data_IF_873514165594
#
_entry.id   IF_873514165594
#
_cell.length_a   1.000
_cell.length_b   1.000
_cell.length_c   1.000
_cell.angle_alpha   90.00
_cell.angle_beta   90.00
_cell.angle_gamma   90.00
#
_symmetry.space_group_name_H-M   'P 1'
#
loop_
_entity.id
_entity.type
_entity.pdbx_description
1 polymer ?
#
# COMPACT_ATOMS: atom_id res chain seq x y z
N UNK A 1 16.13 15.20 2.21
CA UNK A 1 15.40 14.07 1.70
C UNK A 1 15.44 13.90 -0.17
N UNK A 2 15.00 12.52 -0.13
CA UNK A 2 14.98 11.92 -1.57
C UNK A 2 13.45 11.34 -2.46
N UNK A 3 13.16 12.27 -3.02
CA UNK A 3 11.41 11.62 -3.88
C UNK A 3 11.87 10.98 -4.82
N UNK A 4 11.35 9.72 -5.04
CA UNK A 4 11.10 8.79 -6.68
C UNK A 4 9.63 8.67 -6.72
N UNK A 5 9.95 8.77 -8.22
CA UNK A 5 8.56 9.08 -8.76
C UNK A 5 9.21 7.64 -10.31
N UNK A 6 7.74 6.88 -10.24
CA UNK A 6 8.44 5.50 -11.18
C UNK A 6 6.95 5.82 -12.17
N UNK A 7 7.85 6.23 -13.36
CA UNK A 7 7.12 6.29 -14.52
C UNK A 7 6.91 4.97 -15.23
N UNK A 8 5.66 4.46 -15.77
CA UNK A 8 5.72 3.40 -16.80
C UNK A 8 4.50 3.50 -17.51
N UNK A 9 4.79 3.42 -19.04
CA UNK A 9 3.40 3.27 -20.00
C UNK A 9 3.07 4.25 -20.95
N UNK A 10 1.86 4.62 -20.87
CA UNK A 10 1.48 6.15 -21.19
C UNK A 10 1.75 7.19 -20.32
N UNK A 11 2.60 7.66 -20.08
CA UNK A 11 2.78 9.21 -18.88
C UNK A 11 2.06 9.77 -19.38
N UNK A 12 1.37 10.57 -18.92
CA UNK A 12 0.46 12.21 -19.08
C UNK A 12 1.01 13.02 -17.99
N UNK A 13 0.86 12.73 -16.89
CA UNK A 13 1.15 13.57 -15.51
C UNK A 13 2.80 13.72 -15.08
N UNK A 14 3.48 13.13 -15.67
CA UNK A 14 4.89 13.07 -15.28
C UNK A 14 5.61 14.24 -14.76
N UNK A 15 5.56 15.19 -15.81
CA UNK A 15 5.55 16.40 -15.25
C UNK A 15 5.16 17.26 -14.94
N UNK A 16 3.66 17.44 -14.38
CA UNK A 16 3.06 17.94 -13.43
C UNK A 16 3.64 17.42 -12.34
N UNK A 17 4.13 16.27 -11.89
CA UNK A 17 4.30 15.63 -10.67
C UNK A 17 5.79 16.04 -10.47
N UNK A 18 6.87 15.93 -11.41
CA UNK A 18 7.71 16.39 -11.14
C UNK A 18 8.20 17.78 -11.00
N UNK A 19 7.28 18.96 -11.40
CA UNK A 19 7.54 20.30 -11.33
C UNK A 19 6.69 20.27 -9.82
N UNK A 20 5.57 19.60 -9.63
CA UNK A 20 5.07 20.22 -8.56
C UNK A 20 5.64 19.89 -7.32
N UNK A 21 6.91 18.68 -7.43
CA UNK A 21 8.03 18.52 -6.37
C UNK A 21 8.80 19.08 -5.92
N UNK A 22 9.77 19.77 -7.13
CA UNK A 22 11.01 20.79 -7.59
C UNK A 22 10.06 22.12 -7.02
N UNK A 23 9.32 22.34 -7.26
CA UNK A 23 8.46 23.08 -6.66
C UNK A 23 8.13 23.76 -5.02
N UNK A 24 8.30 22.35 -4.26
CA UNK A 24 7.82 21.95 -2.76
C UNK A 24 8.95 23.14 -1.87
N UNK A 25 7.99 23.68 -0.73
CA UNK A 25 8.34 24.68 0.14
C UNK A 25 8.73 24.12 1.33
N UNK A 26 9.56 24.73 2.05
CA UNK A 26 9.99 24.19 3.39
C UNK A 26 11.33 23.20 3.23
N UNK A 27 11.52 22.59 2.30
CA UNK A 27 12.62 21.62 2.24
C UNK A 27 13.52 22.12 1.55
N UNK A 28 14.70 21.89 2.08
CA UNK A 28 16.29 22.64 1.66
C UNK A 28 16.89 21.87 0.78
N UNK A 29 16.97 20.43 1.01
CA UNK A 29 18.02 19.32 0.47
C UNK A 29 17.52 18.36 0.03
N UNK A 30 16.40 18.99 -1.51
CA UNK A 30 15.39 17.82 -2.19
C UNK A 30 16.36 17.19 -3.18
N UNK A 31 16.79 15.92 -3.46
CA UNK A 31 16.74 15.30 -4.49
C UNK A 31 15.31 14.61 -4.77
N UNK A 32 15.74 14.25 -6.28
CA UNK A 32 14.31 13.82 -7.14
C UNK A 32 15.17 12.60 -7.93
N UNK A 33 14.69 11.35 -7.88
CA UNK A 33 15.15 10.58 -8.95
C UNK A 33 13.70 9.89 -9.48
N UNK A 34 13.39 10.15 -10.96
CA UNK A 34 12.59 9.71 -11.47
C UNK A 34 13.49 8.24 -12.15
N UNK A 35 11.93 6.56 -11.90
CA UNK A 35 12.48 5.47 -12.84
C UNK A 35 12.20 5.67 -14.09
N UNK A 36 12.23 5.48 -15.34
CA UNK A 36 11.70 5.52 -16.27
C UNK A 36 11.59 3.63 -16.32
N UNK A 37 10.64 3.27 -16.04
CA UNK A 37 10.64 1.41 -15.60
C UNK A 37 9.45 1.22 -17.09
N UNK A 38 9.86 2.36 -18.06
CA UNK A 38 9.45 1.52 -19.88
C UNK A 38 8.05 2.35 -20.14
N UNK A 39 8.47 3.72 -20.07
CA UNK A 39 7.59 4.45 -20.79
C UNK A 39 7.37 4.58 -22.26
N UNK A 40 6.08 4.49 -22.40
CA UNK A 40 6.01 4.59 -23.67
C UNK A 40 5.88 5.99 -24.98
N UNK A 41 5.92 6.60 -24.12
CA UNK A 41 5.77 8.69 -24.85
C UNK A 41 7.13 8.61 -24.12
N UNK A 42 7.33 10.36 -24.74
CA UNK A 42 8.80 10.86 -24.47
C UNK A 42 8.21 12.07 -23.15
N UNK A 43 7.84 11.78 -22.07
CA UNK A 43 7.72 12.25 -21.05
C UNK A 43 8.27 12.49 -19.90
N UNK A 44 9.50 11.54 -20.01
CA UNK A 44 11.24 11.34 -19.07
C UNK A 44 11.93 12.11 -20.31
N UNK A 45 11.62 11.76 -22.03
CA UNK A 45 13.17 12.42 -22.15
C UNK A 45 12.95 13.76 -22.37
N UNK A 46 11.33 14.36 -22.15
CA UNK A 46 12.05 16.00 -22.27
C UNK A 46 11.23 16.40 -20.91
N UNK A 47 11.82 15.91 -19.61
CA UNK A 47 11.79 16.29 -18.98
C UNK A 47 12.58 17.66 -18.36
N UNK A 48 12.26 18.95 -17.82
CA UNK A 48 13.39 19.82 -18.14
C UNK A 48 14.16 19.41 -17.42
N UNK A 49 15.33 20.16 -17.60
CA UNK A 49 17.34 19.86 -16.78
C UNK A 49 16.70 20.78 -15.53
N UNK A 50 17.15 19.85 -14.30
CA UNK A 50 17.47 20.32 -12.96
C UNK A 50 18.34 19.79 -12.07
N UNK A 51 19.58 20.23 -11.48
CA UNK A 51 20.73 19.67 -10.99
C UNK A 51 20.27 18.88 -9.79
N UNK A 52 18.64 18.90 -9.25
CA UNK A 52 18.07 17.91 -8.48
C UNK A 52 17.64 16.61 -9.17
N UNK A 53 17.02 17.02 -10.34
CA UNK A 53 16.97 15.62 -11.03
C UNK A 53 17.55 14.50 -11.46
N UNK A 54 17.25 13.20 -10.99
CA UNK A 54 18.01 12.32 -11.88
C UNK A 54 17.27 11.28 -12.66
N UNK A 55 17.73 11.20 -13.66
CA UNK A 55 16.43 9.79 -14.20
C UNK A 55 17.23 8.14 -14.41
N UNK A 56 16.82 7.26 -14.02
CA UNK A 56 17.29 5.72 -13.68
C UNK A 56 16.36 5.00 -15.07
N UNK A 57 17.36 4.09 -15.75
CA UNK A 57 16.32 3.30 -16.35
C UNK A 57 16.87 1.91 -16.14
N UNK A 58 16.05 1.15 -15.98
CA UNK A 58 16.15 -0.36 -15.58
C UNK A 58 16.15 -0.95 -16.82
N UNK A 59 17.02 -1.80 -17.01
CA UNK A 59 17.27 -2.97 -18.60
C UNK A 59 15.39 -4.10 -18.68
N UNK A 60 14.79 -3.94 -17.70
CA UNK A 60 13.74 -4.02 -17.93
C UNK A 60 12.31 -3.91 -16.91
N UNK A 61 10.62 -3.94 -17.18
CA UNK A 61 9.81 -3.10 -16.07
C UNK A 61 9.89 -4.42 -14.97
N UNK A 62 10.54 -3.19 -13.85
CA UNK A 62 10.77 -4.49 -12.93
C UNK A 62 9.56 -4.14 -11.72
N UNK A 63 8.25 -4.03 -12.29
CA UNK A 63 7.02 -3.63 -12.07
C UNK A 63 7.56 -2.06 -10.73
N UNK A 64 6.03 -1.91 -10.02
CA UNK A 64 5.96 -0.73 -9.03
C UNK A 64 7.19 -0.87 -7.85
N UNK A 65 6.93 -1.96 -7.38
CA UNK A 65 7.79 -2.47 -5.83
C UNK A 65 9.24 -2.70 -6.60
N UNK A 66 10.26 -3.13 -7.65
CA UNK A 66 11.23 -3.42 -8.12
C UNK A 66 11.84 -1.78 -8.43
N UNK A 67 10.65 -1.02 -8.86
CA UNK A 67 11.00 0.30 -9.55
C UNK A 67 11.65 1.36 -8.82
N UNK A 68 10.53 1.26 -7.28
CA UNK A 68 10.65 2.13 -6.19
C UNK A 68 12.04 1.68 -5.59
N UNK A 69 12.24 0.27 -5.34
CA UNK A 69 13.06 -0.46 -4.25
C UNK A 69 14.58 0.51 -5.45
N UNK A 70 14.68 0.56 -6.93
CA UNK A 70 16.18 0.48 -7.24
C UNK A 70 16.04 2.35 -7.03
N UNK A 71 14.93 3.12 -7.35
CA UNK A 71 14.90 4.22 -6.89
C UNK A 71 15.72 5.08 -5.45
N UNK A 72 15.15 4.01 -4.46
CA UNK A 72 15.03 4.54 -3.19
C UNK A 72 16.94 3.64 -2.88
N UNK A 73 17.47 2.53 -3.69
CA UNK A 73 19.02 1.90 -3.79
C UNK A 73 19.69 3.16 -4.04
N UNK A 74 19.19 4.44 -5.06
CA UNK A 74 19.91 4.66 -5.38
C UNK A 74 19.91 6.76 -4.88
N UNK A 75 19.15 6.59 -3.82
CA UNK A 75 18.95 7.67 -2.93
C UNK A 75 19.66 8.26 -2.09
N UNK A 76 19.98 9.52 -1.53
CA UNK A 76 20.95 9.83 -1.07
C UNK A 76 20.25 10.27 0.23
N UNK A 77 18.97 10.27 0.49
CA UNK A 77 18.47 11.44 1.92
C UNK A 77 18.10 10.39 2.93
N UNK A 78 17.74 10.38 4.12
CA UNK A 78 17.57 10.24 5.34
C UNK A 78 15.89 9.78 5.15
N UNK A 79 15.39 10.38 4.81
CA UNK A 79 14.01 10.60 4.24
C UNK A 79 13.77 10.30 2.83
N UNK A 80 13.18 9.34 2.52
CA UNK A 80 12.72 8.31 1.88
C UNK A 80 11.09 9.08 1.50
N UNK A 81 10.73 9.42 -0.14
CA UNK A 81 9.26 9.60 -0.41
C UNK A 81 9.05 9.12 -1.56
N UNK A 82 7.99 8.11 -1.60
CA UNK A 82 7.71 7.46 -2.96
C UNK A 82 6.79 8.32 -3.22
N UNK A 83 6.52 9.26 -4.40
CA UNK A 83 5.12 9.39 -5.08
C UNK A 83 4.69 8.52 -6.52
N UNK A 84 3.56 8.76 -7.05
CA UNK A 84 3.50 8.59 -7.96
C UNK A 84 3.26 9.56 -9.03
N UNK A 85 3.95 9.20 -10.28
CA UNK A 85 3.98 9.76 -11.89
C UNK A 85 2.40 10.53 -11.95
N UNK A 86 1.62 10.01 -11.23
CA UNK A 86 0.37 10.35 -12.13
C UNK A 86 -0.42 11.67 -10.43
N UNK A 87 0.65 11.54 -9.82
CA UNK A 87 0.55 12.71 -8.33
C UNK A 87 0.83 13.80 -8.57
N UNK A 88 0.02 14.94 -7.94
CA UNK A 88 0.74 16.39 -7.43
C UNK A 88 0.97 16.65 -6.56
N UNK A 89 1.82 17.34 -5.48
CA UNK A 89 1.97 17.36 -4.42
C UNK A 89 1.72 18.78 -4.26
N UNK A 90 1.13 19.31 -3.28
CA UNK A 90 0.95 20.76 -2.61
C UNK A 90 2.20 21.53 -1.97
N UNK A 91 2.73 22.56 -2.24
CA UNK A 91 3.42 23.67 -1.68
C UNK A 91 4.36 22.68 -0.22
N UNK A 92 3.57 22.83 0.68
CA UNK A 92 3.78 22.00 1.90
C UNK A 92 3.91 20.52 1.98
N UNK A 93 3.53 19.90 1.49
CA UNK A 93 3.35 18.32 1.90
C UNK A 93 4.72 17.99 2.41
N UNK A 94 5.48 18.20 1.34
CA UNK A 94 6.88 17.67 1.43
C UNK A 94 6.98 17.57 3.41
N UNK A 95 7.30 19.02 2.90
CA UNK A 95 7.62 19.29 4.30
C UNK A 95 7.29 19.28 5.86
N UNK A 96 5.78 18.88 5.71
CA UNK A 96 5.06 18.37 6.59
C UNK A 96 4.94 16.68 6.68
N UNK A 97 5.43 16.21 5.67
CA UNK A 97 5.67 14.67 6.05
C UNK A 97 6.80 14.55 6.49
N UNK A 98 8.09 15.28 6.03
CA UNK A 98 9.82 15.58 7.01
C UNK A 98 9.32 15.97 8.34
N UNK A 99 8.43 16.81 8.69
CA UNK A 99 8.19 17.09 10.01
C UNK A 99 7.67 15.89 10.87
N UNK A 100 6.76 15.04 10.45
CA UNK A 100 6.06 13.72 10.91
C UNK A 100 7.16 12.68 11.27
N UNK A 101 7.79 12.42 10.19
CA UNK A 101 8.96 11.91 10.29
C UNK A 101 10.30 12.59 11.75
N UNK A 102 10.23 13.42 11.72
CA UNK A 102 10.98 14.25 12.63
C UNK A 102 10.31 14.13 14.49
N UNK A 103 8.95 13.91 13.91
CA UNK A 103 7.95 13.86 15.38
C UNK A 103 8.15 12.82 15.61
N UNK A 104 8.77 12.19 14.94
CA UNK A 104 8.88 10.32 15.56
C UNK A 104 8.38 8.75 15.07
N UNK A 105 7.47 9.32 13.87
CA UNK A 105 6.79 8.88 12.74
C UNK A 105 8.07 8.16 12.06
N UNK A 106 8.04 6.32 11.51
CA UNK A 106 8.75 5.68 10.85
C UNK A 106 8.17 5.94 9.55
N UNK A 107 7.04 5.80 9.02
CA UNK A 107 6.38 5.91 7.95
C UNK A 107 4.95 7.11 8.30
N UNK A 108 5.26 7.98 6.95
CA UNK A 108 4.38 9.02 7.01
C UNK A 108 3.56 9.38 5.72
N UNK A 109 2.50 9.30 5.62
CA UNK A 109 1.49 9.39 4.36
C UNK A 109 0.61 10.80 4.40
N UNK A 110 0.97 11.14 3.26
CA UNK A 110 -0.03 11.85 2.77
C UNK A 110 -1.97 11.84 2.59
N UNK A 111 -2.38 12.66 2.88
CA UNK A 111 -4.23 12.40 2.18
C UNK A 111 -3.96 12.56 0.40
N UNK A 112 -4.43 11.55 0.11
CA UNK A 112 -4.08 11.55 -1.64
C UNK A 112 -5.99 12.11 -1.57
N UNK A 113 -5.77 13.04 -2.65
CA UNK A 113 -7.41 13.64 -3.50
C UNK A 113 -7.57 13.31 -4.70
N UNK A 114 -8.40 13.16 -5.16
CA UNK A 114 -9.09 13.21 -6.80
C UNK A 114 -8.78 14.86 -7.17
N UNK A 115 -7.72 14.75 -8.09
CA UNK A 115 -7.19 15.97 -9.43
C UNK A 115 -8.46 15.91 -9.77
N UNK A 116 -9.31 17.20 -10.82
CA UNK A 116 -10.04 17.85 -10.87
C UNK A 116 -11.28 17.89 -9.86
N UNK A 117 -11.41 17.22 -8.89
CA UNK A 117 -12.31 17.48 -7.71
C UNK A 117 -12.69 18.69 -7.09
N UNK A 118 -13.39 18.94 -6.29
CA UNK A 118 -13.53 19.99 -4.90
C UNK A 118 -13.26 19.38 -3.91
N UNK A 119 -11.59 19.04 -3.96
CA UNK A 119 -10.96 18.40 -2.43
C UNK A 119 -11.48 17.17 -1.44
N UNK A 120 -11.76 16.18 -3.39
CA UNK A 120 -12.90 14.87 -2.36
C UNK A 120 -11.55 14.16 -2.37
N UNK A 121 -11.54 13.12 -1.54
CA UNK A 121 -10.25 12.17 -0.83
C UNK A 121 -10.74 11.15 -2.13
N UNK A 122 -9.32 10.59 -2.31
CA UNK A 122 -9.08 9.17 -3.02
C UNK A 122 -8.59 8.95 -1.89
N UNK A 123 -7.65 8.75 -1.04
CA UNK A 123 -7.08 8.00 -0.26
C UNK A 123 -6.86 8.22 1.06
N UNK A 124 -7.45 8.31 2.08
CA UNK A 124 -6.87 8.95 3.74
C UNK A 124 -6.75 7.72 4.34
N UNK A 125 -5.63 7.09 5.39
CA UNK A 125 -5.96 6.19 6.31
C UNK A 125 -6.22 4.59 5.42
N UNK A 126 -5.69 3.77 4.39
CA UNK A 126 -6.19 2.57 3.93
C UNK A 126 -7.21 1.72 5.45
N UNK A 127 -7.91 1.54 5.31
CA UNK A 127 -8.74 0.37 5.95
C UNK A 127 -7.80 -1.09 5.61
N UNK A 128 -7.57 -2.11 6.53
CA UNK A 128 -6.97 -3.38 6.36
C UNK A 128 -8.56 -4.62 6.93
N UNK A 129 -8.77 -5.07 6.04
CA UNK A 129 -9.24 -6.42 6.72
C UNK A 129 -8.53 -7.33 6.89
N UNK A 130 -9.56 -8.36 8.29
CA UNK A 130 -8.80 -9.33 8.40
C UNK A 130 -8.23 -10.65 7.07
N UNK A 131 -9.22 -10.60 6.06
CA UNK A 131 -9.11 -11.56 5.09
C UNK A 131 -8.35 -10.82 4.03
N UNK A 132 -7.31 -9.86 4.00
CA UNK A 132 -6.23 -8.91 3.68
C UNK A 132 -6.49 -8.40 3.01
N UNK A 133 -7.96 -7.96 2.06
CA UNK A 133 -8.39 -6.96 1.82
C UNK A 133 -8.02 -5.24 2.20
N UNK A 134 -7.78 -4.69 1.65
CA UNK A 134 -7.35 -3.19 1.30
C UNK A 134 -8.47 -2.18 0.70
N UNK A 135 -9.07 -1.27 1.05
CA UNK A 135 -9.29 -0.31 0.31
C UNK A 135 -8.74 1.36 0.52
N UNK A 136 -9.37 2.19 -0.45
CA UNK A 136 -9.35 3.41 -0.07
C UNK A 136 -10.11 3.79 1.31
N UNK A 137 -9.34 4.62 2.37
CA UNK A 137 -9.90 5.58 3.34
C UNK A 137 -10.72 7.05 2.97
N UNK A 138 -12.17 6.68 3.24
CA UNK A 138 -12.38 7.87 3.35
C UNK A 138 -12.91 8.72 1.93
N UNK A 139 -12.66 7.39 0.64
CA UNK A 139 -13.19 7.43 -0.77
C UNK A 139 -14.08 8.40 -1.16
N UNK A 140 -13.87 8.81 -1.92
CA UNK A 140 -15.43 10.32 -2.13
C UNK A 140 -16.31 11.51 -1.41
N UNK A 141 -14.87 10.94 -0.45
CA UNK A 141 -15.55 12.04 0.86
C UNK A 141 -14.95 13.73 1.16
N UNK A 142 -15.85 14.61 1.28
CA UNK A 142 -14.77 15.88 1.31
C UNK A 142 -14.21 15.78 2.04
N UNK A 143 -12.34 16.59 2.14
CA UNK A 143 -11.51 16.46 2.97
C UNK A 143 -11.71 17.37 4.36
N UNK A 144 -12.78 18.50 3.35
CA UNK A 144 -13.62 19.54 4.72
C UNK A 144 -13.92 18.75 5.21
N UNK A 145 -13.90 19.08 7.10
CA UNK A 145 -14.64 18.33 8.15
C UNK A 145 -14.56 17.27 8.44
N UNK A 146 -13.46 16.21 7.88
CA UNK A 146 -12.99 15.15 7.99
C UNK A 146 -11.61 14.82 9.15
N UNK A 147 -12.64 14.41 10.65
CA UNK A 147 -11.74 13.84 11.49
C UNK A 147 -11.25 12.66 11.26
N UNK A 148 -9.49 13.08 10.64
CA UNK A 148 -9.16 12.01 10.23
C UNK A 148 -7.97 12.01 11.35
N UNK A 149 -7.62 10.35 11.86
CA UNK A 149 -6.76 10.10 12.91
C UNK A 149 -5.17 10.16 12.31
N UNK A 150 -4.70 10.31 12.61
CA UNK A 150 -3.15 9.81 12.61
C UNK A 150 -2.69 8.84 12.74
N UNK A 151 -3.24 7.78 13.22
CA UNK A 151 -3.12 6.21 12.93
C UNK A 151 -3.96 5.93 12.03
N UNK A 152 -3.32 4.87 10.53
CA UNK A 152 -4.29 4.40 9.97
C UNK A 152 -3.45 2.69 9.92
N UNK A 153 -4.09 1.93 9.34
CA UNK A 153 -3.80 0.61 9.48
C UNK A 153 -2.61 0.21 8.32
N UNK A 154 -3.40 1.36 7.14
CA UNK A 154 -1.91 1.22 5.97
C UNK A 154 -2.27 2.93 5.46
N UNK A 155 -0.76 2.91 4.61
CA UNK A 155 -0.88 4.55 4.16
C UNK A 155 -0.58 4.34 2.47
N UNK A 156 -1.12 4.58 2.10
CA UNK A 156 -1.44 5.18 0.48
C UNK A 156 0.00 5.02 0.01
N UNK A 157 0.46 3.95 -0.91
CA UNK A 157 2.19 4.21 -1.51
C UNK A 157 2.45 5.69 -3.02
N UNK A 158 0.88 5.88 -3.15
CA UNK A 158 0.78 7.49 -4.00
C UNK A 158 1.40 8.13 -3.45
N UNK A 159 1.55 8.61 -1.81
CA UNK A 159 2.86 9.88 -1.39
C UNK A 159 3.00 9.68 0.39
N UNK A 160 4.10 8.62 0.45
CA UNK A 160 4.21 8.03 1.07
C UNK A 160 6.23 8.34 1.96
N UNK A 161 5.87 8.94 2.84
CA UNK A 161 7.53 8.90 3.17
C UNK A 161 7.92 7.98 4.26
N UNK A 162 9.11 7.55 4.19
CA UNK A 162 9.66 6.39 5.08
C UNK A 162 11.35 7.12 5.47
N UNK A 163 11.36 7.23 6.65
CA UNK A 163 13.44 6.81 7.08
C UNK A 163 13.98 5.63 6.10
N UNK A 164 14.92 6.33 6.30
CA UNK A 164 15.87 5.59 5.36
C UNK A 164 15.82 4.33 6.25
N UNK A 165 16.72 4.61 7.23
CA UNK A 165 17.10 3.49 8.02
C UNK A 165 15.74 2.58 8.59
N UNK A 166 14.53 2.72 8.44
CA UNK A 166 13.25 2.00 8.63
C UNK A 166 13.51 1.26 7.55
N UNK A 167 12.97 1.60 6.24
CA UNK A 167 13.19 1.20 5.05
C UNK A 167 14.23 0.19 5.24
N UNK A 168 15.59 0.10 5.00
CA UNK A 168 16.45 -0.69 5.17
C UNK A 168 16.52 -2.07 6.24
N UNK A 169 15.78 -1.47 7.26
CA UNK A 169 15.39 -2.48 8.16
C UNK A 169 14.38 -3.20 8.04
N UNK A 170 13.08 -2.64 7.12
CA UNK A 170 12.01 -3.42 6.45
C UNK A 170 12.87 -4.67 5.34
N UNK A 171 14.09 -4.03 4.33
CA UNK A 171 14.27 -4.52 3.37
C UNK A 171 13.39 -4.57 2.67
N UNK A 172 13.14 -3.11 2.45
CA UNK A 172 12.10 -2.27 1.03
C UNK A 172 10.79 -3.35 0.70
N UNK A 173 10.36 -3.22 -0.47
CA UNK A 173 9.40 -3.85 -0.76
C UNK A 173 9.66 -5.16 -1.37
N UNK A 174 8.92 -6.34 -1.12
CA UNK A 174 9.30 -7.65 -2.38
C UNK A 174 8.60 -7.36 -3.22
N UNK A 175 9.97 -7.64 -4.47
CA UNK A 175 9.54 -7.70 -5.96
C UNK A 175 8.21 -8.91 -6.64
N UNK A 176 8.56 -9.56 -4.87
CA UNK A 176 7.47 -10.79 -6.13
C UNK A 176 5.91 -9.92 -6.09
N UNK A 177 5.81 -9.05 -5.45
CA UNK A 177 4.33 -8.33 -5.60
C UNK A 177 4.21 -7.52 -6.49
N UNK A 178 5.40 -6.86 -7.59
CA UNK A 178 5.78 -6.53 -8.90
C UNK A 178 4.31 -4.90 -8.55
N UNK A 179 3.32 -5.00 -8.72
CA UNK A 179 2.32 -3.81 -8.04
C UNK A 179 1.28 -4.68 -7.25
N UNK A 180 0.38 -3.70 -6.61
CA UNK A 180 -0.56 -3.65 -5.87
C UNK A 180 0.05 -4.17 -4.52
N UNK A 181 -0.48 -3.77 -3.41
CA UNK A 181 -0.33 -4.47 -2.20
C UNK A 181 0.96 -4.53 -0.94
N UNK A 182 1.93 -4.17 -2.21
CA UNK A 182 3.26 -3.83 -1.51
C UNK A 182 3.42 -2.51 -0.63
N UNK A 183 2.11 -1.65 -0.83
CA UNK A 183 2.23 -0.48 0.13
C UNK A 183 2.06 -1.13 1.77
N UNK A 184 0.65 -2.24 1.51
CA UNK A 184 0.31 -2.58 2.51
C UNK A 184 1.18 -3.59 3.05
N UNK A 185 2.06 -4.51 2.62
CA UNK A 185 2.82 -5.26 3.17
C UNK A 185 3.77 -4.40 4.18
N UNK A 186 3.97 -3.21 3.40
CA UNK A 186 5.80 -2.20 4.14
C UNK A 186 4.93 -2.12 5.42
N UNK A 187 3.76 -1.13 5.36
CA UNK A 187 2.69 -1.27 6.33
C UNK A 187 2.49 -1.79 7.68
N UNK A 188 2.56 -3.33 7.47
CA UNK A 188 2.32 -4.13 8.27
C UNK A 188 3.25 -4.89 8.54
N UNK A 189 4.60 -4.66 7.87
CA UNK A 189 5.73 -5.40 8.36
C UNK A 189 6.08 -4.16 9.21
N UNK A 190 6.12 -3.09 9.72
CA UNK A 190 6.50 -2.30 9.77
C UNK A 190 5.48 -1.65 11.62
N UNK A 191 4.05 -2.22 11.74
CA UNK A 191 3.83 -2.15 12.77
C UNK A 191 4.39 -3.75 13.83
N UNK A 192 4.21 -4.66 12.71
CA UNK A 192 4.81 -5.87 13.44
C UNK A 192 6.11 -6.00 13.70
N UNK A 193 6.80 -4.56 13.76
CA UNK A 193 8.36 -4.40 14.23
C UNK A 193 8.31 -3.17 15.13
N UNK A 194 6.99 -2.74 15.51
CA UNK A 194 6.88 -1.73 16.40
C UNK A 194 6.89 -0.35 15.85
N UNK A 195 7.09 0.07 14.81
CA UNK A 195 7.10 1.15 14.25
C UNK A 195 5.92 2.40 14.09
N UNK A 196 5.89 3.48 13.93
CA UNK A 196 4.85 4.40 14.23
C UNK A 196 4.60 5.00 12.82
N UNK A 197 3.60 4.77 12.44
CA UNK A 197 3.09 5.39 10.94
C UNK A 197 2.04 5.84 11.17
N UNK A 198 2.43 7.00 10.50
CA UNK A 198 1.24 8.84 10.70
C UNK A 198 0.73 8.66 9.19
N UNK A 199 -0.85 9.20 9.28
CA UNK A 199 -1.36 10.00 8.43
C UNK A 199 -1.44 11.14 8.47
N UNK A 200 -0.91 12.15 7.87
CA UNK A 200 -0.70 13.73 7.42
C UNK A 200 -1.93 14.27 7.42
N UNK A 201 -2.73 14.64 8.08
CA UNK A 201 -3.59 15.60 7.78
C UNK A 201 -3.80 16.38 6.97
N UNK A 202 -2.39 17.48 7.29
CA UNK A 202 -2.15 18.48 6.43
C UNK A 202 -1.60 18.51 5.43
N UNK A 203 -1.10 17.21 5.23
CA UNK A 203 -0.35 16.55 3.90
C UNK A 203 -1.54 16.25 2.58
N UNK A 204 -1.06 16.64 1.72
CA UNK A 204 -2.09 16.35 0.61
C UNK A 204 -0.82 16.39 -0.82
N UNK A 205 -1.71 15.10 -1.11
CA UNK A 205 -1.71 15.08 -3.06
C UNK A 205 -2.32 14.67 -4.17
N UNK A 206 -2.49 15.55 -4.97
CA UNK A 206 -3.93 15.66 -6.22
C UNK A 206 -2.86 14.23 -6.75
N UNK A 207 -4.14 13.27 -7.25
CA UNK A 207 -4.05 11.89 -7.87
C UNK A 207 -4.74 11.92 -9.10
N UNK A 208 -3.72 11.89 -10.28
CA UNK A 208 -4.76 12.11 -11.46
C UNK A 208 -5.14 10.47 -11.49
N UNK A 209 -6.02 9.66 -10.82
CA UNK A 209 -6.60 8.37 -10.51
C UNK A 209 -7.18 7.98 -11.43
N UNK A 210 -7.19 6.93 -12.68
CA UNK A 210 -8.27 5.90 -13.19
C UNK A 210 -8.54 4.54 -12.69
N UNK A 211 -9.62 4.10 -12.54
CA UNK A 211 -9.66 2.66 -11.34
C UNK A 211 -10.30 1.82 -12.93
N UNK A 212 -8.85 1.58 -13.75
CA UNK A 212 -9.06 0.57 -14.97
C UNK A 212 -9.20 -0.75 -14.02
N UNK A 213 -10.05 -1.85 -14.16
CA UNK A 213 -10.18 -3.14 -14.06
C UNK A 213 -9.66 -3.88 -15.43
N UNK A 214 -8.36 -4.84 -15.36
CA UNK A 214 -8.13 -5.61 -16.50
C UNK A 214 -7.87 -6.90 -15.38
N UNK A 215 -7.77 -7.87 -16.21
CA UNK A 215 -7.60 -9.43 -15.83
C UNK A 215 -6.17 -9.51 -15.38
N UNK A 216 -5.08 -8.30 -15.22
CA UNK A 216 -3.81 -8.67 -14.73
C UNK A 216 -3.74 -8.09 -13.51
N UNK A 217 -4.60 -6.74 -13.28
CA UNK A 217 -4.67 -6.01 -12.18
C UNK A 217 -5.46 -7.03 -11.22
N UNK A 218 -6.72 -7.43 -11.37
CA UNK A 218 -7.09 -8.22 -11.23
C UNK A 218 -6.52 -9.88 -10.31
N UNK A 219 -5.69 -10.51 -11.38
CA UNK A 219 -4.49 -11.44 -10.46
C UNK A 219 -3.44 -10.85 -10.00
N UNK A 220 -2.93 -9.80 -9.89
CA UNK A 220 -1.77 -9.29 -9.19
C UNK A 220 -2.80 -8.91 -7.62
N UNK A 221 -3.67 -8.08 -7.07
CA UNK A 221 -4.50 -7.84 -6.53
C UNK A 221 -4.65 -8.92 -5.82
N UNK A 222 -5.47 -10.09 -6.17
CA UNK A 222 -5.52 -11.58 -5.49
C UNK A 222 -4.55 -12.53 -5.01
N UNK A 223 -3.09 -12.43 -5.98
CA UNK A 223 -2.48 -13.14 -5.75
C UNK A 223 -1.57 -12.38 -4.16
N UNK A 224 -1.39 -11.51 -4.77
CA UNK A 224 -0.69 -10.00 -3.79
C UNK A 224 -1.56 -10.13 -2.38
N UNK A 225 -2.90 -10.10 -2.53
CA UNK A 225 -3.40 -10.35 -1.06
C UNK A 225 -3.02 -11.91 -0.29
N UNK A 226 -3.19 -12.90 -1.41
CA UNK A 226 -2.77 -14.21 -0.14
C UNK A 226 -1.34 -13.98 0.18
N UNK A 227 -0.51 -13.78 -0.70
CA UNK A 227 1.29 -13.86 -0.47
C UNK A 227 1.22 -13.11 0.60
N UNK A 228 0.44 -11.78 0.78
CA UNK A 228 0.47 -11.02 2.43
C UNK A 228 0.14 -11.87 3.24
N UNK A 229 -1.50 -12.48 3.21
CA UNK A 229 -2.15 -12.70 4.61
C UNK A 229 -1.28 -14.28 5.01
N UNK A 230 -0.74 -15.08 4.23
CA UNK A 230 0.03 -16.14 4.24
C UNK A 230 1.48 -16.34 4.76
N UNK A 231 2.46 -14.79 4.02
CA UNK A 231 3.54 -14.23 5.08
C UNK A 231 3.75 -14.06 6.14
N UNK A 232 2.80 -12.55 6.59
CA UNK A 232 2.76 -11.59 7.36
C UNK A 232 1.75 -12.20 8.89
N UNK A 233 0.59 -12.79 8.56
CA UNK A 233 -0.16 -13.22 9.61
C UNK A 233 0.91 -14.54 10.95
N UNK A 234 0.52 -14.40 11.93
CA UNK A 234 1.06 -15.83 12.86
C UNK A 234 0.34 -16.58 12.38
N UNK A 235 0.40 -18.06 13.11
CA UNK A 235 0.27 -19.47 12.84
C UNK A 235 -1.21 -19.54 13.49
N UNK A 236 -1.57 -18.57 14.62
CA UNK A 236 -2.66 -18.62 15.42
C UNK A 236 -3.57 -18.25 14.71
N UNK A 237 -3.08 -17.04 14.38
CA UNK A 237 -4.41 -15.50 13.28
C UNK A 237 -4.47 -16.65 12.21
N UNK A 238 -3.89 -17.62 11.09
CA UNK A 238 -4.09 -18.28 10.29
C UNK A 238 -4.77 -19.13 10.75
N UNK A 239 -4.64 -19.97 11.66
CA UNK A 239 -5.41 -20.81 12.35
C UNK A 239 -7.07 -20.50 11.88
N UNK A 240 -7.21 -19.10 13.06
CA UNK A 240 -8.38 -19.02 13.13
C UNK A 240 -9.19 -18.33 12.06
N UNK A 241 -8.42 -17.72 10.94
CA UNK A 241 -8.75 -17.43 9.82
C UNK A 241 -9.18 -18.20 8.63
N UNK A 242 -8.76 -19.52 8.97
CA UNK A 242 -8.81 -20.73 8.00
C UNK A 242 -10.00 -20.82 7.23
N UNK A 243 -10.93 -21.61 8.09
CA UNK A 243 -12.42 -21.19 7.69
C UNK A 243 -13.25 -20.10 6.62
N UNK A 244 -12.70 -19.21 7.62
CA UNK A 244 -13.56 -17.81 6.83
C UNK A 244 -12.40 -17.76 5.51
N UNK A 245 -11.49 -16.99 5.47
CA UNK A 245 -10.68 -17.40 4.50
C UNK A 245 -10.88 -18.20 3.02
N UNK A 246 -11.13 -19.75 3.31
CA UNK A 246 -11.70 -20.81 2.68
C UNK A 246 -12.93 -20.05 1.76
N UNK A 247 -13.67 -20.05 2.75
CA UNK A 247 -15.59 -19.91 2.26
C UNK A 247 -15.21 -18.35 1.52
N UNK A 248 -13.94 -17.82 1.85
CA UNK A 248 -14.44 -15.95 1.35
C UNK A 248 -13.95 -16.53 -0.45
N UNK A 249 -12.28 -17.21 -0.04
CA UNK A 249 -11.92 -17.56 -1.63
C UNK A 249 -12.61 -18.34 -2.57
N UNK A 250 -13.72 -18.83 -1.96
CA UNK A 250 -14.84 -20.26 -2.78
C UNK A 250 -16.11 -18.59 -3.74
N UNK A 251 -16.15 -18.57 -2.54
CA UNK A 251 -17.13 -16.87 -3.00
C UNK A 251 -16.50 -16.12 -3.76
N UNK A 252 -15.74 -15.60 -3.72
CA UNK A 252 -14.82 -14.76 -4.62
C UNK A 252 -14.44 -15.16 -6.14
N UNK A 253 -14.40 -16.52 -6.12
CA UNK A 253 -14.54 -16.90 -6.95
C UNK A 253 -15.65 -16.92 -8.22
N UNK A 254 -16.48 -17.26 -7.41
CA UNK A 254 -17.91 -17.35 -7.90
C UNK A 254 -18.13 -15.47 -8.34
N UNK A 255 -17.69 -14.80 -7.76
CA UNK A 255 -17.72 -13.62 -8.36
C UNK A 255 -17.06 -13.03 -9.36
N UNK A 256 -15.64 -14.23 -9.29
CA UNK A 256 -14.90 -13.75 -10.50
C UNK A 256 -15.40 -14.15 -11.66
N UNK A 257 -15.95 -15.59 -11.84
CA UNK A 257 -16.14 -16.20 -13.38
C UNK A 257 -18.01 -15.83 -13.23
N UNK A 258 -18.64 -14.57 -12.46
CA UNK A 258 -19.38 -13.97 -13.34
C UNK A 258 -19.18 -12.96 -13.66
N UNK A 259 -18.07 -11.82 -13.19
CA UNK A 259 -17.18 -10.63 -13.87
C UNK A 259 -16.07 -11.10 -14.83
N UNK A 260 -15.65 -12.49 -15.24
CA UNK A 260 -15.14 -12.83 -16.51
C UNK A 260 -13.54 -12.54 -16.34
N UNK A 261 -13.06 -12.78 -14.66
CA UNK A 261 -11.81 -12.40 -14.60
C UNK A 261 -11.52 -14.04 -13.44
N UNK A 262 -12.24 -14.85 -13.64
CA UNK A 262 -12.09 -16.08 -13.03
C UNK A 262 -11.00 -17.32 -12.78
N UNK A 263 -10.07 -17.00 -14.59
CA UNK A 263 -9.32 -17.34 -14.83
C UNK A 263 -7.84 -16.76 -14.42
N UNK A 264 -7.89 -15.12 -14.03
CA UNK A 264 -7.03 -14.46 -13.16
C UNK A 264 -7.10 -14.88 -11.68
N UNK A 265 -7.85 -15.13 -10.67
CA UNK A 265 -8.11 -15.87 -9.87
C UNK A 265 -7.43 -17.27 -9.45
N UNK A 266 -7.98 -18.18 -10.69
CA UNK A 266 -7.38 -19.25 -10.99
C UNK A 266 -5.67 -19.26 -11.03
N UNK A 267 -5.18 -18.51 -11.51
CA UNK A 267 -3.20 -18.05 -11.89
C UNK A 267 -2.82 -17.74 -10.49
N UNK A 268 -4.10 -16.77 -9.86
CA UNK A 268 -3.32 -16.53 -9.01
C UNK A 268 -2.89 -17.48 -7.16
N UNK A 269 -3.46 -18.28 -7.48
CA UNK A 269 -4.30 -19.94 -6.54
C UNK A 269 -2.48 -20.67 -6.82
N UNK A 270 -2.93 -20.93 -8.21
CA UNK A 270 -1.67 -21.95 -8.71
C UNK A 270 -0.01 -20.75 -8.88
N UNK A 271 -0.15 -19.76 -8.73
CA UNK A 271 1.35 -19.05 -8.76
C UNK A 271 1.80 -19.49 -6.92
N UNK A 272 0.52 -19.18 -5.97
CA UNK A 272 1.09 -19.93 -5.10
C UNK A 272 1.28 -20.88 -4.06
N UNK A 273 0.49 -22.14 -5.39
CA UNK A 273 1.13 -23.37 -5.43
C UNK A 273 2.47 -23.59 -5.52
N UNK A 274 2.74 -22.98 -6.47
CA UNK A 274 3.82 -23.54 -7.48
C UNK A 274 5.46 -22.44 -6.66
N UNK A 275 4.60 -21.79 -6.19
CA UNK A 275 6.05 -20.82 -5.30
C UNK A 275 5.96 -20.99 -3.21
N UNK A 276 5.62 -22.44 -2.95
CA UNK A 276 5.14 -22.49 -1.78
C UNK A 276 6.92 -22.66 -0.92
N UNK A 277 8.00 -22.43 -1.77
CA UNK A 277 9.31 -22.51 -1.46
C UNK A 277 9.42 -21.53 -0.75
N UNK A 278 9.45 -19.80 -2.00
CA UNK A 278 9.59 -18.90 -1.64
C UNK A 278 8.86 -18.37 -0.66
N UNK A 279 7.19 -18.89 -0.48
CA UNK A 279 6.36 -18.29 0.51
C UNK A 279 6.80 -18.69 1.76
N UNK A 280 7.53 -19.96 2.02
CA UNK A 280 8.17 -20.23 3.26
C UNK A 280 9.19 -19.48 3.60
N UNK A 281 9.88 -18.85 2.81
CA UNK A 281 11.47 -18.28 3.30
C UNK A 281 11.08 -16.64 3.70
N UNK A 282 10.11 -16.31 2.66
CA UNK A 282 9.74 -15.08 2.84
C UNK A 282 8.71 -14.70 4.31
N UNK A 283 8.07 -15.86 4.85
CA UNK A 283 7.00 -16.24 5.77
C UNK A 283 8.49 -16.09 7.08
N UNK A 284 9.41 -16.82 6.63
CA UNK A 284 10.56 -17.13 7.59
C UNK A 284 11.54 -15.77 8.16
N UNK A 285 11.28 -15.19 7.15
CA UNK A 285 12.05 -13.71 7.22
C UNK A 285 11.16 -12.75 7.76
N UNK A 286 9.70 -12.54 7.37
CA UNK A 286 8.94 -11.66 8.32
C UNK A 286 9.20 -11.85 9.54
N UNK A 287 8.24 -13.35 9.89
CA UNK A 287 8.22 -13.71 11.17
C UNK A 287 9.59 -13.83 11.98
N UNK A 288 10.62 -13.47 11.63
CA UNK A 288 12.20 -13.65 12.68
C UNK A 288 12.17 -12.03 12.73
N UNK A 289 11.46 -11.29 11.82
CA UNK A 289 11.86 -9.97 11.82
C UNK A 289 10.91 -9.40 13.04
N UNK A 290 9.88 -10.10 13.33
CA UNK A 290 8.28 -9.54 13.86
C UNK A 290 8.99 -8.93 15.36
N UNK A 291 8.76 -8.04 15.86
CA UNK A 291 8.48 -7.53 17.49
C UNK A 291 7.20 -7.63 18.14
N UNK A 292 5.86 -7.10 17.21
CA UNK A 292 5.02 -7.07 18.12
C UNK A 292 4.04 -8.72 17.43
N UNK A 293 3.44 -8.96 18.57
CA UNK A 293 2.55 -10.24 17.86
C UNK A 293 0.98 -9.68 17.24
N UNK A 294 0.41 -10.80 16.65
CA UNK A 294 -0.64 -9.84 16.08
C UNK A 294 -1.92 -9.49 16.77
N UNK A 295 -2.27 -10.08 17.96
CA UNK A 295 -3.18 -9.76 19.08
C UNK A 295 -3.17 -8.07 19.34
N UNK A 296 -2.07 -7.84 19.69
CA UNK A 296 -1.84 -5.74 19.34
C UNK A 296 -1.67 -5.13 18.44
N UNK A 297 -1.72 -6.21 16.84
CA UNK A 297 -1.80 -5.28 15.70
C UNK A 297 -4.30 -5.45 15.48
N UNK A 298 -4.28 -6.55 16.17
CA UNK A 298 -5.84 -6.62 15.49
C UNK A 298 -6.40 -5.49 16.10
N UNK A 299 -6.46 -4.10 17.05
CA UNK A 299 -7.08 -2.91 16.56
C UNK A 299 -7.37 -2.33 15.37
N UNK A 300 -5.99 -2.41 14.52
CA UNK A 300 -6.15 -2.55 12.99
C UNK A 300 -6.46 -2.91 12.16
N UNK A 301 -7.38 -4.15 12.55
CA UNK A 301 -7.95 -4.68 11.46
C UNK A 301 -9.61 -4.76 11.69
N UNK A 302 -10.30 -4.38 10.28
CA UNK A 302 -11.25 -4.60 10.33
C UNK A 302 -12.21 -5.90 10.12
N UNK A 303 -13.33 -6.52 10.19
CA UNK A 303 -13.99 -7.47 9.37
C UNK A 303 -15.33 -6.67 8.81
N UNK A 304 -15.45 -5.44 8.33
CA UNK A 304 -16.38 -4.51 8.06
C UNK A 304 -16.41 -4.32 6.47
N UNK A 305 -16.63 -4.81 5.64
CA UNK A 305 -16.06 -4.23 4.42
C UNK A 305 -16.97 -3.12 3.81
N UNK A 306 -16.57 -1.98 3.48
CA UNK A 306 -17.01 -0.57 2.50
C UNK A 306 -17.40 -1.30 1.63
N UNK A 307 -18.81 -0.87 1.75
CA UNK A 307 -20.17 -1.65 0.86
C UNK A 307 -20.36 -0.11 -0.50
N UNK A 308 -19.29 0.67 -0.68
CA UNK A 308 -19.14 1.80 -1.76
C UNK A 308 -17.91 0.88 -2.43
N UNK A 309 -16.94 0.39 -1.54
CA UNK A 309 -15.72 -0.28 -2.44
C UNK A 309 -15.70 -1.76 -2.94
N UNK A 310 -16.31 -2.13 -2.26
CA UNK A 310 -16.46 -4.17 -1.59
C UNK A 310 -18.05 -4.13 -1.92
N UNK A 311 -19.01 -3.80 -2.71
CA UNK A 311 -20.37 -4.22 -2.29
C UNK A 311 -21.28 -5.37 -2.70
N UNK A 312 -21.44 -5.80 -1.38
CA UNK A 312 -21.89 -7.09 -0.81
C UNK A 312 -23.50 -7.63 -1.54
N UNK A 313 -23.79 -8.64 -2.04
CA UNK A 313 -25.03 -8.72 -1.70
C UNK A 313 -25.89 -9.04 -0.73
N UNK A 314 -26.98 -8.46 -1.09
CA UNK A 314 -28.18 -8.66 0.43
C UNK A 314 -27.86 -9.65 1.37
N UNK A 315 -27.62 -10.84 0.80
CA UNK A 315 -27.39 -12.17 1.35
C UNK A 315 -25.92 -12.16 2.15
N UNK A 316 -24.76 -11.34 1.09
CA UNK A 316 -23.58 -11.43 2.14
C UNK A 316 -23.61 -10.66 3.52
N UNK A 317 -24.64 -9.84 3.71
CA UNK A 317 -24.40 -9.08 4.72
C UNK A 317 -24.57 -9.85 6.19
N UNK A 318 -25.39 -10.80 6.42
CA UNK A 318 -25.72 -12.09 7.95
C UNK A 318 -23.68 -12.56 7.59
N UNK A 319 -23.55 -13.20 6.46
CA UNK A 319 -21.86 -13.41 6.63
C UNK A 319 -20.97 -12.70 7.16
N UNK A 320 -21.06 -11.20 7.11
CA UNK A 320 -20.40 -10.33 7.71
C UNK A 320 -20.69 -10.09 8.94
N UNK A 321 -21.72 -10.18 9.36
CA UNK A 321 -22.18 -10.17 11.09
C UNK A 321 -21.23 -11.28 11.80
N UNK A 322 -21.49 -13.06 11.00
CA UNK A 322 -20.68 -14.05 11.63
C UNK A 322 -19.18 -13.90 11.03
N UNK A 323 -19.07 -13.54 10.27
CA UNK A 323 -16.94 -13.59 10.35
C UNK A 323 -16.59 -12.13 11.95
N UNK A 324 -17.45 -11.55 11.62
CA UNK A 324 -17.53 -10.59 12.93
C UNK A 324 -17.63 -11.37 14.37
N UNK A 325 -18.71 -12.06 14.81
CA UNK A 325 -18.36 -12.78 15.95
C UNK A 325 -17.19 -13.97 15.67
N UNK A 326 -17.45 -15.13 14.53
CA UNK A 326 -16.14 -15.68 14.39
C UNK A 326 -14.77 -14.93 14.94
N UNK A 327 -14.17 -13.88 14.40
CA UNK A 327 -13.11 -13.06 14.59
C UNK A 327 -13.27 -12.64 15.99
N UNK A 328 -14.17 -12.11 16.43
CA UNK A 328 -14.14 -11.92 17.78
C UNK A 328 -13.98 -13.11 19.25
N UNK A 329 -14.55 -14.14 18.59
CA UNK A 329 -14.22 -15.66 20.23
C UNK A 329 -12.98 -16.45 19.21
N UNK A 330 -12.74 -16.00 18.24
CA UNK A 330 -11.19 -16.39 17.42
C UNK A 330 -10.19 -15.86 18.18
N UNK A 331 -10.61 -14.77 18.59
CA UNK A 331 -9.02 -14.24 19.06
C UNK A 331 -9.05 -13.72 20.53
N UNK A 332 -10.39 -13.98 21.45
CA UNK A 332 -10.69 -14.31 22.97
C UNK A 332 -9.84 -15.27 23.26
N UNK A 333 -10.39 -16.71 22.26
CA UNK A 333 -9.39 -17.59 22.94
C UNK A 333 -8.17 -18.30 22.53
N UNK A 334 -7.81 -17.20 21.52
CA UNK A 334 -6.13 -16.44 21.74
C UNK A 334 -5.42 -16.29 22.91
N UNK A 335 -6.42 -14.97 23.41
CA UNK A 335 -5.32 -14.58 24.40
C UNK A 335 -5.88 -14.96 25.73
N UNK A 336 -6.65 -15.48 26.11
CA UNK A 336 -6.99 -16.52 26.91
C UNK A 336 -6.34 -17.57 27.40
N UNK A 337 -5.26 -17.87 26.07
CA UNK A 337 -4.24 -18.97 26.12
C UNK A 337 -2.61 -18.46 26.56
N UNK A 338 -2.75 -17.41 26.69
CA UNK A 338 -1.51 -16.23 27.19
C UNK A 338 -1.27 -16.12 28.84
N UNK A 339 -2.18 -15.61 29.10
CA UNK A 339 -2.96 -15.15 30.52
C UNK A 339 -2.24 -16.24 31.75
N UNK A 340 -1.91 -17.59 31.71
CA UNK A 340 -1.48 -18.14 32.41
C UNK A 340 0.67 -18.85 32.19
#
# INVERSE_FOLDING_TARGET
MSVVILAYGAEEWLHAAVATTLASQGVDDLELVVVDNGCTTDQVATLPPDPRLRVLTPTQNTGFAGGVNLGFSAATGDILVMLNSDAEVEPGTLARLVAAIDDGADLAGAVVLLAGTDELVNSAGNPLHVLGLVWAGHLDEPRAGLDLSREAACLSGACLAVRADAWHRLGGFSDAYFAYHEDVDLCWRARQQGMRLDLVPQAAAWHHYEFGRNARKMYLMERNRLLFVLTTYQRSTLAVLAAPLLAFELALLLVALRQGWGRAKVRGWGWILAHLGYLRGRRAQVQSQRKVPDEALYPYLTTVFDARQVPLPAAGRPLQTLLGLWWRLGTRLLSGCWSQ
#
